data_IF_017910238029
#
_entry.id   IF_017910238029
#
_cell.length_a   1.000
_cell.length_b   1.000
_cell.length_c   1.000
_cell.angle_alpha   90.00
_cell.angle_beta   90.00
_cell.angle_gamma   90.00
#
_symmetry.space_group_name_H-M   'P 1'
#
loop_
_entity.id
_entity.type
_entity.pdbx_description
1 polymer ?
#
# COMPACT_ATOMS: atom_id res chain seq x y z
N UNK A 1 26.62 -40.24 -17.99
CA UNK A 1 26.60 -39.37 -17.26
C UNK A 1 25.89 -37.94 -17.34
N UNK A 2 25.84 -37.90 -18.75
CA UNK A 2 25.31 -35.99 -19.39
C UNK A 2 23.53 -36.09 -19.28
N UNK A 3 22.89 -37.69 -19.04
CA UNK A 3 22.16 -37.19 -18.82
C UNK A 3 20.94 -36.71 -17.72
N UNK A 4 21.53 -37.05 -16.81
CA UNK A 4 21.02 -36.68 -14.90
C UNK A 4 21.03 -35.34 -15.04
N UNK A 5 22.49 -34.59 -15.62
CA UNK A 5 22.38 -32.77 -15.55
C UNK A 5 21.28 -32.51 -16.25
N UNK A 6 21.39 -32.58 -17.49
CA UNK A 6 19.74 -32.42 -17.87
C UNK A 6 18.27 -31.91 -17.45
N UNK A 7 18.07 -33.23 -16.74
CA UNK A 7 17.25 -33.48 -16.55
C UNK A 7 16.50 -32.39 -14.95
N UNK A 8 18.10 -32.19 -14.11
CA UNK A 8 18.41 -31.42 -12.97
C UNK A 8 18.17 -29.96 -13.49
N UNK A 9 18.52 -29.25 -14.75
CA UNK A 9 18.07 -28.10 -15.16
C UNK A 9 16.79 -28.19 -15.75
N UNK A 10 16.07 -29.28 -16.34
CA UNK A 10 14.31 -28.86 -16.88
C UNK A 10 13.58 -29.11 -15.14
N UNK A 11 14.60 -29.68 -14.43
CA UNK A 11 13.20 -29.29 -12.97
C UNK A 11 13.13 -28.51 -12.49
N UNK A 12 14.26 -27.64 -12.12
CA UNK A 12 14.78 -26.34 -11.80
C UNK A 12 13.41 -25.26 -12.85
N UNK A 13 12.93 -25.03 -13.88
CA UNK A 13 12.86 -24.43 -14.95
C UNK A 13 10.72 -24.50 -15.02
N UNK A 14 10.45 -25.83 -13.92
CA UNK A 14 9.16 -25.97 -14.16
C UNK A 14 8.78 -25.07 -12.92
N UNK A 15 9.79 -25.06 -11.88
CA UNK A 15 9.24 -24.07 -10.41
C UNK A 15 9.74 -22.45 -10.54
N UNK A 16 9.98 -22.28 -11.87
CA UNK A 16 9.57 -20.59 -11.97
C UNK A 16 8.20 -20.14 -12.63
N UNK A 17 7.07 -20.46 -12.24
CA UNK A 17 6.04 -19.92 -11.70
C UNK A 17 6.23 -18.92 -11.07
N UNK A 18 6.72 -17.44 -12.17
CA UNK A 18 7.25 -16.57 -11.76
C UNK A 18 6.65 -15.31 -10.97
N UNK A 19 6.07 -15.64 -9.79
CA UNK A 19 5.18 -14.53 -9.30
C UNK A 19 6.56 -13.40 -8.74
N UNK A 20 6.77 -12.33 -9.49
CA UNK A 20 7.16 -11.37 -8.56
C UNK A 20 6.14 -10.65 -7.45
N UNK A 21 7.04 -10.55 -6.80
CA UNK A 21 5.22 -10.17 -5.48
C UNK A 21 6.39 -8.77 -5.40
N UNK A 22 5.40 -7.74 -4.87
CA UNK A 22 5.70 -6.24 -4.76
C UNK A 22 5.53 -5.98 -2.92
N UNK A 23 6.42 -5.87 -2.30
CA UNK A 23 6.76 -5.75 -0.98
C UNK A 23 5.68 -4.65 -0.36
N UNK A 24 4.99 -4.71 0.69
CA UNK A 24 4.29 -3.73 1.58
C UNK A 24 5.41 -2.65 1.72
N UNK A 25 6.58 -3.16 1.70
CA UNK A 25 7.66 -1.98 2.67
C UNK A 25 7.80 -0.83 1.38
N UNK A 26 8.16 -1.28 -0.22
CA UNK A 26 7.94 -0.66 -0.78
C UNK A 26 6.71 0.52 -1.32
N UNK A 27 5.85 -0.28 -0.88
CA UNK A 27 4.38 0.56 -1.17
C UNK A 27 4.66 1.71 0.15
N UNK A 28 4.83 1.53 1.36
CA UNK A 28 5.07 2.02 2.43
C UNK A 28 6.18 3.44 1.88
N UNK A 29 7.39 2.57 1.74
CA UNK A 29 8.54 3.80 1.74
C UNK A 29 7.87 4.88 0.63
N UNK A 30 7.32 4.53 -0.40
CA UNK A 30 6.31 5.86 -1.44
C UNK A 30 5.78 6.19 -1.19
N UNK A 31 4.65 5.52 -0.37
CA UNK A 31 3.57 6.80 0.57
C UNK A 31 4.22 7.75 1.50
N UNK A 32 5.47 7.23 2.27
CA UNK A 32 6.00 7.74 3.40
C UNK A 32 6.39 8.88 2.80
N UNK A 33 7.43 8.98 1.43
CA UNK A 33 8.46 10.47 0.64
C UNK A 33 6.77 11.47 0.45
N UNK A 34 5.94 10.79 0.42
CA UNK A 34 4.90 11.66 -0.23
C UNK A 34 4.12 12.21 0.88
N UNK A 35 3.80 11.64 2.46
CA UNK A 35 2.71 11.74 3.00
C UNK A 35 3.50 12.03 4.54
N UNK A 36 4.60 11.75 5.01
CA UNK A 36 5.44 12.32 6.39
C UNK A 36 5.69 12.95 6.47
N UNK A 37 5.91 14.11 7.50
CA UNK A 37 5.89 15.47 7.56
C UNK A 37 4.71 16.30 8.18
N UNK A 38 4.63 17.28 7.72
CA UNK A 38 3.83 18.43 7.98
C UNK A 38 3.09 18.66 7.11
N UNK A 39 1.86 18.52 7.34
CA UNK A 39 0.49 18.56 5.92
C UNK A 39 -0.11 19.47 6.38
N UNK A 40 -0.91 20.43 5.16
CA UNK A 40 -1.87 21.34 5.25
C UNK A 40 -3.10 20.84 4.73
N UNK A 41 -3.84 20.37 5.72
CA UNK A 41 -5.62 20.26 5.53
C UNK A 41 -6.05 21.38 5.24
N UNK A 42 -7.05 21.56 4.55
CA UNK A 42 -8.27 22.71 4.38
C UNK A 42 -8.55 23.69 5.81
N UNK A 43 -8.35 22.80 6.71
CA UNK A 43 -8.95 23.12 7.96
C UNK A 43 -8.18 23.48 9.14
N UNK A 44 -7.30 22.07 9.38
CA UNK A 44 -6.09 22.25 10.15
C UNK A 44 -4.30 21.98 9.79
N UNK A 45 -3.45 21.99 10.21
CA UNK A 45 -1.97 21.29 10.48
C UNK A 45 -1.85 20.39 10.92
N UNK A 46 -1.13 18.97 10.32
CA UNK A 46 -1.25 18.26 10.78
C UNK A 46 0.24 17.60 10.62
N UNK A 47 1.23 16.80 11.43
CA UNK A 47 1.94 16.00 11.18
C UNK A 47 1.27 14.20 11.32
N UNK A 48 1.69 13.97 9.64
CA UNK A 48 1.38 13.04 9.28
C UNK A 48 2.70 11.86 8.93
N UNK A 49 2.11 10.49 9.16
CA UNK A 49 3.28 9.80 9.54
C UNK A 49 2.83 8.43 9.06
N UNK A 50 3.00 7.31 8.15
CA UNK A 50 2.79 6.16 7.38
C UNK A 50 3.26 4.77 8.03
N UNK A 51 3.05 4.42 9.27
CA UNK A 51 3.71 3.59 10.71
C UNK A 51 4.23 1.97 9.64
N UNK A 52 2.93 1.52 9.18
CA UNK A 52 3.02 0.52 8.52
C UNK A 52 2.04 0.07 6.90
N UNK A 53 2.24 -0.62 6.48
CA UNK A 53 0.95 -1.60 5.06
C UNK A 53 1.37 -2.90 5.15
N UNK A 54 0.07 -3.32 5.52
CA UNK A 54 0.11 -4.72 5.02
C UNK A 54 -1.16 -5.39 4.89
N UNK A 55 -1.17 -6.82 4.38
CA UNK A 55 -1.99 -7.18 3.34
C UNK A 55 -2.81 -8.22 4.54
N UNK A 56 -4.28 -8.17 4.82
CA UNK A 56 -5.34 -8.64 5.45
C UNK A 56 -6.73 -9.16 4.61
N UNK A 57 -7.21 -9.94 4.80
CA UNK A 57 -8.76 -10.09 3.77
C UNK A 57 -8.38 -9.92 2.21
N UNK A 58 -7.26 -10.08 2.05
CA UNK A 58 -6.93 -9.63 0.25
C UNK A 58 -6.93 -8.18 -0.50
N UNK A 59 -6.88 -7.48 0.80
CA UNK A 59 -6.35 -5.74 1.05
C UNK A 59 -5.22 -5.41 1.41
N UNK A 60 -5.25 -4.13 0.85
CA UNK A 60 -4.07 -3.41 1.61
C UNK A 60 -4.70 -2.70 2.76
N UNK A 61 -4.01 -3.14 3.67
CA UNK A 61 -4.30 -1.73 5.06
C UNK A 61 -2.77 -0.89 5.07
N UNK A 62 -3.13 0.39 5.38
CA UNK A 62 -2.43 1.38 5.75
C UNK A 62 -2.27 1.83 6.65
N UNK A 63 -1.71 1.71 7.81
CA UNK A 63 -1.74 2.34 9.12
C UNK A 63 -1.07 3.94 8.73
N UNK A 64 -1.88 4.92 9.59
CA UNK A 64 -1.41 6.59 9.45
C UNK A 64 -1.43 6.97 10.79
N UNK A 65 -0.63 7.54 11.24
CA UNK A 65 -0.37 8.27 12.52
C UNK A 65 -0.80 10.13 11.99
N UNK A 66 -1.79 10.66 12.75
CA UNK A 66 -1.71 12.15 12.83
C UNK A 66 -1.51 12.22 13.99
N UNK A 67 -0.48 13.41 14.31
CA UNK A 67 -0.53 14.23 15.36
C UNK A 67 -0.63 15.75 14.96
N UNK A 68 -1.79 15.94 16.09
CA UNK A 68 -2.27 17.65 15.83
C UNK A 68 -1.72 18.59 16.72
N UNK A 69 -1.13 19.55 17.22
CA UNK A 69 -0.40 20.19 18.19
C UNK A 69 -0.63 20.19 19.38
N UNK A 70 -2.10 20.32 19.43
CA UNK A 70 -2.68 20.06 20.28
C UNK A 70 -3.04 18.93 21.50
N UNK A 71 -2.93 18.22 20.74
CA UNK A 71 -2.82 16.50 21.50
C UNK A 71 -1.68 15.69 21.76
N UNK A 72 -1.58 15.42 23.01
CA UNK A 72 -0.14 14.71 23.23
C UNK A 72 0.18 13.31 22.74
N UNK A 73 -0.91 13.06 22.40
CA UNK A 73 -1.36 11.16 21.60
C UNK A 73 -1.56 11.51 19.98
N UNK A 74 -0.61 10.88 19.44
CA UNK A 74 -1.16 10.77 18.33
C UNK A 74 -2.20 9.86 18.05
N UNK A 75 -3.59 10.49 16.95
CA UNK A 75 -4.51 9.54 16.37
C UNK A 75 -3.79 8.15 15.60
N UNK A 76 -4.34 7.28 15.19
CA UNK A 76 -3.93 6.59 14.67
C UNK A 76 -5.10 6.27 13.79
N UNK A 77 -4.92 6.14 12.87
CA UNK A 77 -6.30 5.15 11.74
C UNK A 77 -5.34 3.95 10.67
N UNK A 78 -6.35 3.08 10.67
CA UNK A 78 -6.34 2.10 9.89
C UNK A 78 -7.22 2.02 8.42
N UNK A 79 -6.72 2.32 7.66
CA UNK A 79 -6.87 2.38 6.40
C UNK A 79 -7.24 1.42 5.44
N UNK A 80 -8.50 0.67 4.95
CA UNK A 80 -8.26 -0.32 3.94
C UNK A 80 -8.88 -0.38 2.80
N UNK A 81 -7.69 -0.44 1.03
CA UNK A 81 -8.11 -0.29 -0.02
C UNK A 81 -7.67 -1.71 -0.64
N UNK A 82 -8.23 -1.07 -1.99
CA UNK A 82 -8.43 -2.19 -2.88
C UNK A 82 -6.83 -1.26 -4.24
N UNK A 83 -6.19 -2.44 -4.42
CA UNK A 83 -5.16 -1.87 -6.07
C UNK A 83 -5.98 -2.14 -6.71
N UNK A 84 -5.79 -1.14 -7.77
CA UNK A 84 -5.96 -0.83 -9.19
C UNK A 84 -4.52 -0.93 -10.30
N UNK A 85 -4.22 -1.71 -10.59
CA UNK A 85 -3.30 -1.68 -11.86
C UNK A 85 -3.67 -0.66 -13.07
N UNK A 86 -3.11 0.48 -13.31
CA UNK A 86 -3.20 1.28 -14.42
C UNK A 86 -1.83 1.32 -15.29
N UNK A 87 -0.81 0.59 -15.65
CA UNK A 87 0.29 1.17 -16.54
C UNK A 87 0.44 2.14 -16.41
N UNK A 88 1.96 2.13 -16.05
CA UNK A 88 2.96 2.04 -15.13
C UNK A 88 2.59 1.63 -13.40
N UNK A 89 1.39 2.56 -13.02
CA UNK A 89 1.35 2.93 -12.25
C UNK A 89 0.16 1.84 -11.37
N UNK A 90 0.33 1.84 -10.06
CA UNK A 90 -0.16 1.57 -9.11
C UNK A 90 -1.27 2.59 -8.56
N UNK A 91 -2.39 2.37 -8.03
CA UNK A 91 -3.35 3.38 -7.46
C UNK A 91 -4.29 2.47 -6.20
N UNK A 92 -4.40 3.37 -5.44
CA UNK A 92 -5.30 2.89 -4.19
C UNK A 92 -6.62 3.52 -4.26
N UNK A 93 -7.99 2.26 -4.47
CA UNK A 93 -8.72 2.51 -4.84
C UNK A 93 -9.54 1.83 -3.61
N UNK A 94 -11.17 2.38 -3.94
CA UNK A 94 -12.33 2.42 -2.83
C UNK A 94 -11.68 2.27 -1.22
N UNK A 95 -10.39 3.28 -0.64
CA UNK A 95 -9.95 3.35 0.06
C UNK A 95 -11.12 4.07 1.40
N UNK A 96 -11.00 3.52 2.65
CA UNK A 96 -12.53 3.44 3.65
C UNK A 96 -11.82 3.84 4.59
N UNK A 97 -11.83 4.10 5.90
CA UNK A 97 -11.35 3.98 7.37
C UNK A 97 -12.52 2.78 8.46
N UNK A 98 -10.93 1.82 8.11
CA UNK A 98 -11.62 0.65 9.37
C UNK A 98 -12.42 1.16 10.85
N UNK A 99 -10.66 1.65 11.39
CA UNK A 99 -10.39 1.84 12.48
C UNK A 99 -10.02 3.37 13.21
N UNK A 100 -10.15 4.04 14.07
CA UNK A 100 -9.71 4.66 14.35
C UNK A 100 -9.61 4.69 16.15
N UNK A 101 -7.91 4.88 16.40
CA UNK A 101 -7.36 4.49 18.04
C UNK A 101 -7.35 6.26 18.39
N UNK A 102 -7.18 6.10 20.25
CA UNK A 102 -6.90 7.29 20.51
C UNK A 102 -7.93 8.44 20.55
N UNK A 103 -8.96 8.08 20.72
CA UNK A 103 -10.21 8.61 20.65
C UNK A 103 -11.37 9.29 21.68
N UNK A 104 -10.56 10.58 22.38
CA UNK A 104 -11.43 11.14 23.14
C UNK A 104 -12.71 11.68 22.68
N UNK A 105 -12.86 12.22 20.95
CA UNK A 105 -13.42 13.28 20.62
C UNK A 105 -13.86 12.30 19.38
N UNK A 106 -14.73 11.04 19.46
CA UNK A 106 -14.95 10.14 18.21
C UNK A 106 -15.55 10.95 16.89
N UNK A 107 -16.83 11.74 17.31
CA UNK A 107 -17.14 12.42 15.67
C UNK A 107 -16.51 13.60 15.00
N UNK A 108 -15.57 14.26 15.67
CA UNK A 108 -15.11 15.30 15.10
C UNK A 108 -13.67 14.41 14.31
N UNK A 109 -13.01 13.71 15.05
CA UNK A 109 -11.87 13.23 14.41
C UNK A 109 -12.52 12.10 13.16
N UNK A 110 -13.36 11.77 13.34
CA UNK A 110 -14.05 10.87 12.44
C UNK A 110 -14.32 11.60 10.68
N UNK A 111 -14.82 12.78 11.29
CA UNK A 111 -14.61 13.56 10.26
C UNK A 111 -13.46 14.37 9.66
N UNK A 112 -12.40 14.44 10.33
CA UNK A 112 -11.14 14.84 9.65
C UNK A 112 -10.58 13.54 9.36
N UNK A 113 -10.55 12.40 9.80
CA UNK A 113 -10.11 11.26 8.43
C UNK A 113 -10.60 10.61 7.73
N UNK A 114 -11.87 11.26 7.64
CA UNK A 114 -12.60 11.13 6.37
C UNK A 114 -12.03 11.94 5.54
N UNK A 115 -11.59 13.07 5.83
CA UNK A 115 -10.92 14.26 4.96
C UNK A 115 -9.56 13.75 4.59
N UNK A 116 -8.73 12.75 5.29
CA UNK A 116 -7.51 12.95 5.23
C UNK A 116 -7.53 11.62 4.75
N UNK A 117 -8.14 10.55 4.70
CA UNK A 117 -8.23 9.45 4.07
C UNK A 117 -8.18 9.68 2.52
N UNK A 118 -9.00 10.69 2.41
CA UNK A 118 -9.35 11.15 1.27
C UNK A 118 -8.82 11.74 0.45
N UNK A 119 -7.57 12.45 1.09
CA UNK A 119 -6.90 13.51 0.48
C UNK A 119 -5.70 12.83 0.33
N UNK A 120 -5.25 11.40 1.19
CA UNK A 120 -4.33 10.87 0.87
C UNK A 120 -4.43 9.77 0.08
N UNK A 121 -5.07 8.66 0.08
CA UNK A 121 -5.00 7.88 -0.33
C UNK A 121 -6.16 7.43 -2.04
N UNK A 122 -7.17 8.30 -1.43
CA UNK A 122 -8.89 7.83 -2.19
C UNK A 122 -8.12 8.19 -3.64
N UNK A 123 -8.34 7.30 -4.63
CA UNK A 123 -7.69 7.29 -5.98
C UNK A 123 -6.17 8.16 -6.34
N UNK A 124 -5.36 7.85 -5.48
CA UNK A 124 -4.26 8.21 -5.76
C UNK A 124 -3.09 7.11 -5.90
N UNK A 125 -1.93 7.54 -6.76
CA UNK A 125 -0.65 6.77 -7.15
C UNK A 125 0.12 6.79 -5.92
N UNK A 126 -0.54 5.08 -5.72
CA UNK A 126 0.65 4.45 -4.24
C UNK A 126 2.06 4.03 -4.92
N UNK A 127 2.42 3.45 -6.27
CA UNK A 127 3.70 2.82 -6.34
C UNK A 127 3.52 3.17 -8.13
N UNK A 128 4.84 3.97 -8.39
CA UNK A 128 5.25 3.34 -9.84
C UNK A 128 5.92 2.10 -10.14
N UNK A 129 5.35 1.43 -11.04
CA UNK A 129 6.02 -0.42 -10.66
C UNK A 129 7.25 -0.24 -11.85
N UNK A 130 7.80 0.57 -12.80
CA UNK A 130 8.99 1.06 -13.60
C UNK A 130 10.10 0.99 -12.84
N UNK A 131 10.60 0.87 -11.51
CA UNK A 131 11.33 0.89 -10.99
C UNK A 131 12.53 -0.48 -10.74
N UNK A 132 10.89 -1.11 -10.74
CA UNK A 132 11.36 -2.96 -10.50
C UNK A 132 11.06 -3.66 -11.44
N UNK A 133 10.09 -3.30 -12.52
CA UNK A 133 9.06 -4.58 -13.34
C UNK A 133 9.08 -3.76 -14.49
N UNK A 134 9.49 -4.44 -15.50
CA UNK A 134 9.21 -4.03 -17.10
C UNK A 134 7.51 -4.32 -17.43
N UNK A 135 7.13 -2.53 -16.98
CA UNK A 135 5.27 -2.59 -17.17
C UNK A 135 5.01 -3.11 -18.28
N UNK A 136 5.31 -3.16 -19.51
CA UNK A 136 5.09 -3.73 -20.83
C UNK A 136 4.64 -5.66 -21.03
N UNK A 137 5.20 -6.41 -19.93
CA UNK A 137 5.56 -7.46 -19.71
C UNK A 137 4.29 -7.81 -18.41
N UNK A 138 3.40 -7.05 -17.86
CA UNK A 138 2.64 -7.20 -16.97
C UNK A 138 1.42 -7.67 -17.15
N UNK A 139 0.39 -8.22 -17.16
CA UNK A 139 -1.38 -8.36 -17.46
C UNK A 139 -1.78 -7.17 -16.50
N UNK A 140 -1.38 -8.06 -14.88
CA UNK A 140 -2.10 -7.32 -13.98
C UNK A 140 -1.05 -7.60 -12.47
N UNK A 141 -1.98 -6.39 -11.51
CA UNK A 141 -1.22 -6.27 -10.21
C UNK A 141 -2.52 -6.14 -9.17
N UNK A 142 -2.51 -7.42 -8.44
CA UNK A 142 -4.15 -7.70 -7.06
C UNK A 142 -3.32 -8.37 -6.08
N UNK A 143 -4.29 -7.90 -5.23
CA UNK A 143 -3.80 -8.26 -4.13
C UNK A 143 -4.38 -10.04 -3.45
N UNK A 144 -3.20 -10.82 -3.33
CA UNK A 144 -3.63 -11.86 -3.08
C UNK A 144 -3.57 -12.33 -1.27
N UNK A 145 -3.72 -13.59 -1.22
CA UNK A 145 -4.18 -14.14 0.58
C UNK A 145 -2.70 -13.39 1.56
N UNK A 146 -1.67 -13.40 0.88
CA UNK A 146 -0.70 -13.10 2.03
C UNK A 146 0.49 -11.86 1.33
N UNK A 147 0.23 -11.45 -0.08
CA UNK A 147 1.43 -10.84 -0.99
C UNK A 147 0.71 -10.09 -2.40
N UNK A 148 1.08 -9.00 -2.71
CA UNK A 148 0.59 -8.13 -3.72
C UNK A 148 1.36 -9.20 -4.66
N UNK A 149 0.66 -9.55 -5.88
CA UNK A 149 0.84 -10.06 -6.69
C UNK A 149 1.23 -9.59 -8.54
N UNK A 150 2.39 -9.63 -9.03
CA UNK A 150 2.21 -9.56 -10.39
C UNK A 150 1.87 -10.82 -11.06
N UNK A 151 1.17 -10.67 -12.36
CA UNK A 151 1.12 -11.61 -13.29
C UNK A 151 1.07 -11.03 -14.60
N UNK A 152 1.73 -11.94 -14.96
CA UNK A 152 2.63 -11.77 -16.17
C UNK A 152 2.09 -12.06 -18.02
N UNK A 153 2.61 -11.48 -18.58
CA UNK A 153 1.69 -12.01 -20.22
C UNK A 153 2.21 -13.26 -20.57
#
# INVERSE_FOLDING_TARGET
MKKILVALFAGIFLLSCSSINISTSSIKNSLSKRFDGEQNFYIFKAETKVTKVFIENRKLNIEVELKLKKLEKPIVALIETELKYNLPKLYATNAYIKSVSNVEYEKIVKELFNIIAKTVLFNKEILDVREKINPDKVKDIYVGEKAIVVEFK
#
